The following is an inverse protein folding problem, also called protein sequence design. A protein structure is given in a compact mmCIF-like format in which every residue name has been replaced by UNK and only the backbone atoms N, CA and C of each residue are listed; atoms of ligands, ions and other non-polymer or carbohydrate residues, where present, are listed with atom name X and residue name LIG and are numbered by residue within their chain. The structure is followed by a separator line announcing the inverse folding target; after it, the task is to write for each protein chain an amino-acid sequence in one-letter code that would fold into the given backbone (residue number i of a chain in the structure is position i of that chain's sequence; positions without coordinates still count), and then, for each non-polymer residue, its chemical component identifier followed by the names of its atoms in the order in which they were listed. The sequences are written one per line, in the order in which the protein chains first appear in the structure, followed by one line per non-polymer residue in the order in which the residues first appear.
data_IF_487506384035
#
_entry.id   IF_487506384035
#
_cell.length_a   1.000
_cell.length_b   1.000
_cell.length_c   1.000
_cell.angle_alpha   90.00
_cell.angle_beta   90.00
_cell.angle_gamma   90.00
#
_symmetry.space_group_name_H-M   'P 1'
#
loop_
_entity.id
_entity.type
_entity.pdbx_description
1 polymer ?
#
# COMPACT_ATOMS: atom_id res chain seq x y z
N UNK A 1 5.37 -4.59 22.63
CA UNK A 1 6.62 -3.33 22.39
C UNK A 1 7.23 -3.58 24.35
N UNK A 2 8.34 -3.86 24.07
CA UNK A 2 9.10 -4.11 25.32
C UNK A 2 9.14 -2.67 25.70
N UNK A 3 8.54 -2.67 27.58
CA UNK A 3 8.55 -1.46 27.97
C UNK A 3 9.69 -1.33 28.21
N UNK A 4 10.97 -0.30 27.85
CA UNK A 4 11.91 0.46 28.63
C UNK A 4 11.88 0.61 30.26
N UNK A 5 12.53 0.35 31.07
CA UNK A 5 13.03 0.58 31.88
C UNK A 5 13.26 2.32 32.61
N UNK A 6 12.14 3.05 33.30
CA UNK A 6 12.34 4.45 33.44
C UNK A 6 13.66 5.03 33.57
N UNK A 7 14.67 4.06 34.14
CA UNK A 7 16.00 4.96 34.70
C UNK A 7 16.63 4.48 33.35
N UNK A 8 16.50 3.58 32.37
CA UNK A 8 17.11 3.38 31.09
C UNK A 8 16.52 4.41 30.00
N UNK A 9 15.25 4.46 29.77
CA UNK A 9 14.63 5.70 29.48
C UNK A 9 15.38 7.18 29.39
N UNK A 10 15.41 7.57 30.61
CA UNK A 10 16.12 8.96 31.02
C UNK A 10 17.57 8.76 30.67
N UNK A 11 18.18 7.92 30.60
CA UNK A 11 19.46 7.90 29.90
C UNK A 11 19.29 8.24 28.32
N UNK A 12 18.08 7.46 27.82
CA UNK A 12 18.63 7.53 26.54
C UNK A 12 18.36 8.51 25.65
N UNK A 13 17.05 9.39 26.70
CA UNK A 13 16.69 10.62 26.29
C UNK A 13 18.14 11.69 26.39
N UNK A 14 18.80 11.55 27.66
CA UNK A 14 19.83 12.33 28.05
C UNK A 14 20.93 12.09 26.49
N UNK A 15 21.09 10.90 26.18
CA UNK A 15 22.35 10.74 24.95
C UNK A 15 21.44 11.17 23.74
N UNK A 16 19.91 10.82 23.60
CA UNK A 16 19.78 11.55 22.36
C UNK A 16 19.73 12.97 21.60
N UNK A 17 19.62 13.82 23.35
CA UNK A 17 20.05 15.14 22.71
C UNK A 17 21.62 15.77 22.64
N UNK A 18 22.32 14.92 23.38
CA UNK A 18 23.73 15.32 22.98
C UNK A 18 24.76 13.94 22.92
N UNK A 19 24.53 13.47 21.45
CA UNK A 19 24.95 12.62 20.99
C UNK A 19 26.54 11.95 20.64
N UNK A 20 27.37 12.09 21.70
CA UNK A 20 28.50 12.45 21.59
C UNK A 20 29.12 10.27 21.80
N UNK A 21 29.95 10.23 20.95
CA UNK A 21 30.68 9.21 19.95
C UNK A 21 31.01 8.10 21.65
N UNK A 22 31.65 8.82 22.48
CA UNK A 22 31.94 7.63 23.60
C UNK A 22 30.72 7.38 24.59
N UNK A 23 29.42 8.30 24.71
CA UNK A 23 28.20 8.13 25.53
C UNK A 23 28.09 6.65 24.48
N UNK A 24 27.63 7.05 23.55
CA UNK A 24 26.60 5.77 22.45
C UNK A 24 27.62 4.81 22.66
N UNK A 25 28.66 4.27 22.80
CA UNK A 25 29.54 3.27 22.98
C UNK A 25 29.40 2.53 24.13
N UNK A 26 29.30 3.32 25.01
CA UNK A 26 29.26 3.41 26.87
C UNK A 26 27.67 2.30 26.87
N UNK A 27 26.98 3.25 26.08
CA UNK A 27 25.54 2.52 26.34
C UNK A 27 25.72 1.54 25.01
N UNK A 28 26.21 1.77 24.23
CA UNK A 28 25.54 -0.19 23.71
C UNK A 28 26.71 -0.89 24.66
N UNK A 29 27.51 -0.37 25.31
CA UNK A 29 28.34 -1.91 26.06
C UNK A 29 27.71 -2.08 27.18
N UNK A 30 26.89 -1.45 27.91
CA UNK A 30 26.16 -1.40 29.35
C UNK A 30 24.43 -2.08 28.93
N UNK A 31 23.84 -1.82 27.58
CA UNK A 31 22.61 -1.92 27.47
C UNK A 31 22.41 -2.36 26.25
N UNK A 32 22.83 -3.72 25.54
CA UNK A 32 23.05 -3.91 24.30
C UNK A 32 21.26 -4.11 23.62
N UNK A 33 20.20 -4.87 24.49
CA UNK A 33 18.93 -4.41 24.11
C UNK A 33 18.63 -3.46 23.66
N UNK A 34 18.46 -2.34 24.22
CA UNK A 34 18.08 -0.82 24.34
C UNK A 34 18.94 0.12 23.06
N UNK A 35 19.59 -0.70 22.45
CA UNK A 35 20.76 0.15 21.31
C UNK A 35 19.77 0.86 19.87
N UNK A 36 18.42 -0.45 19.85
CA UNK A 36 17.75 0.52 18.62
C UNK A 36 16.81 1.47 19.04
N UNK A 37 16.48 1.22 20.78
CA UNK A 37 15.80 2.58 20.83
C UNK A 37 16.36 3.89 21.15
N UNK A 38 17.74 3.51 21.44
CA UNK A 38 18.73 4.65 21.43
C UNK A 38 18.59 5.60 20.09
N UNK A 39 18.96 4.55 18.67
CA UNK A 39 19.30 5.17 17.30
C UNK A 39 17.82 5.68 17.10
N UNK A 40 16.63 5.24 17.14
CA UNK A 40 15.62 5.78 16.96
C UNK A 40 15.04 7.73 17.78
N UNK A 41 15.67 7.08 19.00
CA UNK A 41 15.53 8.54 19.87
C UNK A 41 16.28 9.95 19.45
N UNK A 42 17.70 9.18 18.95
CA UNK A 42 18.75 10.02 18.48
C UNK A 42 18.24 10.58 17.07
N UNK A 43 17.67 9.97 16.06
CA UNK A 43 17.04 9.99 14.96
C UNK A 43 15.77 11.03 14.77
N UNK A 44 14.84 10.68 15.96
CA UNK A 44 14.11 11.85 16.11
C UNK A 44 14.33 13.04 16.83
N UNK A 45 15.24 13.43 17.73
CA UNK A 45 15.68 14.61 18.14
C UNK A 45 16.17 15.48 17.14
N UNK A 46 17.37 14.95 16.05
CA UNK A 46 17.67 15.14 15.14
C UNK A 46 16.90 15.69 14.43
N UNK A 47 15.55 14.66 13.71
CA UNK A 47 14.41 15.31 13.28
C UNK A 47 13.89 16.28 13.97
N UNK A 48 13.26 16.64 14.32
CA UNK A 48 12.50 17.84 15.10
C UNK A 48 13.48 18.85 15.00
N UNK A 49 15.14 18.87 15.84
CA UNK A 49 16.23 19.61 15.17
C UNK A 49 16.03 20.35 14.38
N UNK A 50 16.15 19.49 13.12
CA UNK A 50 15.92 20.02 11.54
C UNK A 50 14.51 20.72 10.94
N UNK A 51 13.66 20.64 11.88
CA UNK A 51 12.26 20.07 11.70
C UNK A 51 12.33 22.28 11.08
N UNK A 52 12.77 22.91 12.24
CA UNK A 52 12.74 23.64 12.49
C UNK A 52 13.73 25.25 11.82
N UNK A 53 14.36 24.50 10.77
CA UNK A 53 15.46 25.02 9.65
C UNK A 53 14.98 25.35 8.40
N UNK A 54 13.59 24.25 8.19
CA UNK A 54 12.84 24.73 7.08
C UNK A 54 12.35 25.88 6.85
N UNK A 55 13.00 26.53 5.98
CA UNK A 55 12.15 28.19 5.07
C UNK A 55 11.09 27.19 5.24
N UNK A 56 9.82 27.99 6.21
CA UNK A 56 8.10 27.62 5.22
C UNK A 56 8.33 27.74 3.88
N UNK A 57 7.53 27.11 2.98
CA UNK A 57 7.12 26.86 1.51
C UNK A 57 6.37 28.52 1.88
N UNK A 58 6.86 29.34 0.62
CA UNK A 58 6.00 30.66 0.48
C UNK A 58 4.99 30.68 0.27
N UNK A 59 3.82 31.15 1.59
CA UNK A 59 2.55 30.77 1.40
C UNK A 59 2.03 31.13 0.23
N UNK A 60 1.87 30.61 -0.90
CA UNK A 60 0.69 30.90 -2.29
C UNK A 60 -0.05 31.66 -1.63
N UNK A 61 -0.05 33.30 -2.29
CA UNK A 61 -1.15 34.40 -2.02
C UNK A 61 -2.23 34.03 -2.77
N UNK A 62 -3.52 34.54 -1.86
CA UNK A 62 -5.09 34.05 -2.67
C UNK A 62 -4.75 34.92 -3.97
N UNK A 63 -4.63 34.23 -4.82
CA UNK A 63 -5.47 34.31 -6.30
C UNK A 63 -6.67 34.24 -6.85
N UNK A 64 -7.66 35.08 -6.50
CA UNK A 64 -9.31 35.17 -6.41
C UNK A 64 -9.70 34.92 -8.49
N UNK A 65 -10.16 33.34 -7.80
CA UNK A 65 -10.47 32.80 -9.44
C UNK A 65 -11.20 33.49 -10.26
N UNK A 66 -10.99 34.26 -11.58
CA UNK A 66 -11.76 34.96 -12.32
C UNK A 66 -13.12 34.46 -12.30
N UNK A 67 -14.44 34.75 -12.10
CA UNK A 67 -15.54 34.33 -12.53
C UNK A 67 -16.14 34.11 -13.53
N UNK A 68 -16.04 32.69 -13.84
CA UNK A 68 -16.46 32.28 -15.86
C UNK A 68 -17.65 33.05 -16.00
N UNK A 69 -17.50 33.51 -17.25
CA UNK A 69 -18.19 34.70 -18.18
C UNK A 69 -19.28 33.94 -18.20
N UNK A 70 -20.61 34.40 -18.59
CA UNK A 70 -22.04 33.53 -18.25
C UNK A 70 -21.71 33.14 -20.38
N UNK A 71 -21.66 31.78 -20.22
CA UNK A 71 -21.97 30.95 -21.32
C UNK A 71 -23.01 31.93 -22.62
N UNK A 72 -22.19 32.09 -23.40
CA UNK A 72 -22.78 33.13 -24.49
C UNK A 72 -24.37 32.19 -25.20
N UNK A 73 -25.02 32.83 -25.60
CA UNK A 73 -26.55 31.89 -26.36
C UNK A 73 -26.03 31.12 -27.58
N UNK A 74 -25.25 31.25 -27.86
CA UNK A 74 -24.43 30.07 -28.96
C UNK A 74 -24.05 28.40 -28.39
N UNK A 75 -23.55 28.65 -26.98
CA UNK A 75 -22.89 27.27 -26.62
C UNK A 75 -24.31 26.35 -25.76
N UNK A 76 -25.67 27.19 -25.61
CA UNK A 76 -26.51 26.47 -25.20
C UNK A 76 -27.50 25.85 -26.57
N UNK A 77 -27.29 26.22 -28.03
CA UNK A 77 -27.82 25.39 -28.97
C UNK A 77 -27.07 24.26 -29.46
N UNK A 78 -25.51 24.25 -29.15
CA UNK A 78 -24.58 23.28 -29.62
C UNK A 78 -25.18 22.08 -28.64
N UNK A 79 -24.97 22.50 -27.64
CA UNK A 79 -25.75 21.31 -25.64
C UNK A 79 -27.19 20.66 -27.05
N UNK A 80 -27.85 21.48 -27.43
CA UNK A 80 -28.94 20.84 -28.02
C UNK A 80 -28.82 19.33 -28.82
N UNK A 81 -28.14 20.01 -29.85
CA UNK A 81 -27.43 19.36 -31.19
C UNK A 81 -26.63 17.86 -30.46
N UNK A 82 -26.03 18.17 -29.51
CA UNK A 82 -25.25 16.67 -28.73
C UNK A 82 -26.06 16.38 -28.55
N UNK A 83 -27.23 16.83 -27.71
CA UNK A 83 -28.08 15.49 -26.62
C UNK A 83 -29.09 14.89 -27.62
N UNK A 84 -29.54 15.80 -29.26
CA UNK A 84 -30.02 15.21 -29.94
C UNK A 84 -29.61 13.74 -30.68
N UNK A 85 -28.10 14.24 -30.91
CA UNK A 85 -27.40 13.17 -31.44
C UNK A 85 -27.40 11.98 -30.49
N UNK A 86 -27.01 11.82 -29.36
CA UNK A 86 -27.21 11.14 -28.38
C UNK A 86 -28.19 10.04 -28.67
N UNK A 87 -29.52 10.51 -28.40
CA UNK A 87 -30.50 9.88 -28.67
C UNK A 87 -31.16 9.22 -29.73
N UNK A 88 -30.98 9.75 -30.99
CA UNK A 88 -30.40 8.81 -32.14
C UNK A 88 -29.43 7.66 -32.02
N UNK A 89 -28.46 7.70 -31.73
CA UNK A 89 -27.43 7.00 -31.50
C UNK A 89 -28.37 5.36 -30.72
N UNK A 90 -29.26 6.10 -29.33
CA UNK A 90 -29.34 4.85 -28.27
C UNK A 90 -30.24 4.04 -29.24
N UNK A 91 -31.26 4.74 -29.42
CA UNK A 91 -32.29 4.22 -30.49
C UNK A 91 -32.07 3.24 -31.76
N UNK A 92 -31.15 3.54 -32.56
CA UNK A 92 -30.53 2.92 -33.40
C UNK A 92 -29.59 1.92 -32.84
N UNK A 93 -29.12 1.92 -31.56
CA UNK A 93 -28.31 1.23 -30.76
C UNK A 93 -29.04 -0.18 -30.66
N UNK A 94 -30.79 0.16 -29.74
CA UNK A 94 -31.12 -0.14 -29.11
C UNK A 94 -32.11 -1.28 -30.22
N UNK A 95 -32.34 -0.90 -31.25
CA UNK A 95 -33.20 -1.82 -32.54
C UNK A 95 -32.06 -2.81 -32.50
N UNK A 96 -30.32 -2.45 -33.14
CA UNK A 96 -29.73 -3.67 -33.80
C UNK A 96 -29.43 -4.33 -32.69
N UNK A 97 -29.47 -4.38 -31.32
CA UNK A 97 -29.12 -5.24 -30.16
C UNK A 97 -30.05 -6.62 -30.61
N UNK A 98 -31.69 -5.84 -30.63
CA UNK A 98 -32.68 -6.60 -30.49
C UNK A 98 -32.79 -7.49 -32.10
N UNK A 99 -31.98 -7.34 -33.00
CA UNK A 99 -31.80 -8.00 -34.14
C UNK A 99 -30.55 -9.30 -34.00
N UNK A 100 -29.65 -9.14 -32.79
CA UNK A 100 -28.47 -9.94 -32.84
C UNK A 100 -29.27 -11.61 -32.44
N UNK A 101 -29.20 -12.38 -33.46
CA UNK A 101 -29.75 -14.03 -32.72
C UNK A 101 -28.79 -14.29 -31.85
N UNK A 102 -29.70 -14.47 -30.76
CA UNK A 102 -29.17 -15.31 -29.36
C UNK A 102 -28.08 -16.08 -29.25
N UNK A 103 -27.24 -15.34 -28.71
CA UNK A 103 -25.81 -16.14 -28.39
C UNK A 103 -26.09 -17.71 -28.30
N UNK A 104 -25.32 -18.50 -29.27
CA UNK A 104 -25.21 -19.77 -29.08
C UNK A 104 -24.88 -20.56 -27.77
N UNK A 105 -26.32 -21.26 -27.00
CA UNK A 105 -25.81 -21.50 -25.54
C UNK A 105 -24.74 -22.05 -25.41
N UNK A 106 -23.62 -21.48 -24.06
CA UNK A 106 -22.56 -22.16 -23.87
C UNK A 106 -22.17 -23.32 -23.49
N UNK A 107 -21.61 -23.81 -24.67
CA UNK A 107 -21.21 -25.36 -24.43
C UNK A 107 -21.01 -26.18 -23.00
N UNK A 108 -21.34 -27.18 -22.32
CA UNK A 108 -21.19 -27.65 -20.93
C UNK A 108 -19.60 -27.77 -20.94
N UNK A 109 -18.92 -26.91 -20.49
CA UNK A 109 -17.54 -27.68 -20.26
C UNK A 109 -17.22 -28.64 -19.53
N UNK A 110 -16.74 -29.79 -20.30
CA UNK A 110 -16.44 -31.23 -19.41
C UNK A 110 -15.73 -31.07 -18.07
N UNK A 111 -16.40 -31.34 -17.78
CA UNK A 111 -15.45 -32.04 -15.91
C UNK A 111 -14.48 -32.43 -15.45
N UNK A 112 -13.74 -31.69 -15.86
CA UNK A 112 -12.28 -32.89 -16.09
C UNK A 112 -11.92 -33.53 -14.26
N UNK A 113 -12.72 -34.78 -14.54
CA UNK A 113 -13.13 -35.54 -12.97
C UNK A 113 -11.37 -35.86 -12.65
N UNK A 114 -10.95 -34.42 -11.05
CA UNK A 114 -9.39 -34.92 -11.01
C UNK A 114 -9.13 -36.08 -9.95
N UNK A 115 -8.06 -36.83 -10.62
CA UNK A 115 -7.84 -38.33 -9.99
C UNK A 115 -7.98 -38.22 -8.67
N UNK A 116 -8.56 -39.54 -8.13
CA UNK A 116 -8.56 -39.57 -7.02
C UNK A 116 -7.09 -40.01 -6.27
N UNK A 117 -6.84 -38.25 -5.03
CA UNK A 117 -5.23 -38.50 -4.49
C UNK A 117 -4.98 -40.35 -4.30
N UNK A 118 -3.73 -40.58 -3.88
CA UNK A 118 -3.68 -41.82 -4.12
C UNK A 118 -3.75 -41.90 -1.81
N UNK A 119 -3.62 -43.09 -1.05
CA UNK A 119 -3.24 -42.95 -0.20
C UNK A 119 -2.04 -42.01 0.45
N UNK A 120 -1.94 -41.13 1.46
CA UNK A 120 -0.36 -40.92 1.79
C UNK A 120 -0.14 -41.71 2.74
N UNK A 121 0.65 -42.27 2.56
CA UNK A 121 1.69 -43.77 4.31
C UNK A 121 1.44 -42.82 5.30
N UNK A 122 1.05 -43.82 5.93
CA UNK A 122 1.18 -43.17 7.65
C UNK A 122 2.48 -43.51 8.01
N UNK A 123 2.98 -42.00 8.58
CA UNK A 123 4.41 -42.69 9.35
C UNK A 123 4.10 -42.94 10.71
N UNK A 124 4.87 -44.14 11.02
CA UNK A 124 4.75 -45.49 12.10
C UNK A 124 5.04 -44.38 13.67
N UNK A 125 3.96 -44.37 14.62
CA UNK A 125 4.15 -44.10 15.76
C UNK A 125 5.70 -44.18 16.33
N UNK A 126 6.04 -42.99 16.99
CA UNK A 126 7.20 -42.89 17.56
C UNK A 126 6.53 -43.05 19.34
N UNK A 127 7.28 -44.62 19.80
CA UNK A 127 6.70 -44.48 21.29
C UNK A 127 6.88 -43.14 22.37
N UNK A 128 5.45 -43.22 23.07
CA UNK A 128 5.53 -42.23 24.26
C UNK A 128 6.63 -42.85 25.18
N UNK A 129 7.63 -42.15 26.10
CA UNK A 129 7.89 -42.61 27.51
C UNK A 129 7.04 -41.83 28.29
N UNK A 130 6.82 -42.83 29.74
CA UNK A 130 5.93 -42.92 30.60
C UNK A 130 5.74 -41.31 31.12
N UNK A 131 4.71 -41.50 32.11
CA UNK A 131 4.31 -40.20 32.53
C UNK A 131 4.86 -39.53 34.31
N UNK A 132 5.24 -38.86 34.55
CA UNK A 132 5.41 -38.25 35.71
C UNK A 132 6.90 -38.77 36.88
N UNK A 133 7.31 -38.05 38.17
CA UNK A 133 6.61 -36.73 38.68
C UNK A 133 7.52 -35.70 38.38
N UNK A 134 7.41 -34.28 38.67
CA UNK A 134 7.61 -33.20 40.16
C UNK A 134 8.65 -32.20 39.33
N UNK A 135 8.20 -31.06 39.55
CA UNK A 135 9.31 -29.60 39.48
C UNK A 135 10.22 -29.66 40.39
N UNK A 136 11.58 -29.08 40.17
CA UNK A 136 12.50 -28.82 40.67
C UNK A 136 13.44 -27.39 39.61
N UNK A 137 12.95 -26.25 39.80
CA UNK A 137 14.22 -25.59 39.56
C UNK A 137 15.86 -25.65 39.36
N UNK A 138 16.06 -25.83 38.48
CA UNK A 138 18.10 -25.30 38.43
C UNK A 138 17.85 -24.88 36.67
N UNK A 139 18.93 -23.66 36.56
CA UNK A 139 19.49 -22.68 35.76
C UNK A 139 20.47 -23.89 35.31
N UNK A 140 19.92 -23.81 33.69
CA UNK A 140 20.95 -24.38 33.02
C UNK A 140 21.30 -23.36 31.92
N UNK A 141 22.38 -22.49 31.69
CA UNK A 141 22.63 -21.76 30.48
C UNK A 141 23.95 -23.07 29.68
N UNK A 142 22.49 -22.42 28.31
CA UNK A 142 23.40 -23.51 27.44
C UNK A 142 22.24 -23.41 25.60
N UNK A 143 22.33 -22.91 25.26
CA UNK A 143 22.45 -23.31 23.68
C UNK A 143 21.23 -22.24 23.09
N UNK A 144 21.64 -20.94 22.78
CA UNK A 144 20.37 -19.82 22.08
C UNK A 144 20.90 -20.41 20.45
N UNK A 145 20.14 -21.75 19.84
CA UNK A 145 20.29 -22.24 18.60
C UNK A 145 20.08 -20.73 17.75
N UNK A 146 20.55 -20.58 16.37
CA UNK A 146 20.20 -19.30 15.63
C UNK A 146 19.06 -19.00 15.68
N UNK A 147 18.34 -17.86 16.39
CA UNK A 147 16.83 -17.86 16.26
C UNK A 147 16.61 -17.25 14.76
N UNK A 148 16.04 -18.00 14.17
CA UNK A 148 15.95 -18.10 12.60
C UNK A 148 14.73 -16.73 12.54
N UNK A 149 15.13 -15.73 12.53
CA UNK A 149 14.20 -14.32 11.95
C UNK A 149 13.22 -15.27 10.70
N UNK A 150 12.01 -15.58 11.27
CA UNK A 150 11.24 -15.84 10.18
C UNK A 150 10.72 -14.59 9.22
N UNK A 151 11.30 -14.43 8.14
CA UNK A 151 10.77 -13.77 7.24
C UNK A 151 9.30 -13.37 6.80
N UNK A 152 8.62 -12.46 7.31
CA UNK A 152 6.67 -12.04 7.37
C UNK A 152 6.57 -12.69 6.25
N UNK A 153 5.56 -13.55 6.27
CA UNK A 153 4.51 -13.37 5.34
C UNK A 153 4.52 -12.83 4.00
N UNK A 154 4.18 -11.52 4.34
CA UNK A 154 4.09 -10.47 3.10
C UNK A 154 5.41 -9.82 3.04
N UNK A 155 6.59 -10.42 2.66
CA UNK A 155 7.79 -10.01 2.40
C UNK A 155 7.98 -11.66 1.25
N UNK A 156 7.73 -12.56 1.87
CA UNK A 156 7.68 -13.32 0.42
C UNK A 156 7.17 -13.35 -0.52
N UNK A 157 7.90 -13.62 -1.83
CA UNK A 157 7.73 -13.59 -3.08
C UNK A 157 6.53 -14.12 -3.51
N UNK A 158 5.51 -13.83 -4.54
CA UNK A 158 3.74 -14.64 -5.07
C UNK A 158 3.86 -14.27 -6.36
N UNK A 159 2.73 -14.97 -6.69
CA UNK A 159 1.99 -15.29 -8.02
C UNK A 159 0.70 -14.83 -7.67
N UNK A 160 -0.13 -13.77 -8.56
CA UNK A 160 -1.07 -13.04 -8.36
C UNK A 160 -2.13 -12.96 -9.52
N UNK A 161 -2.96 -13.49 -9.64
CA UNK A 161 -3.59 -13.62 -10.81
C UNK A 161 -5.23 -13.32 -10.82
N UNK A 162 -5.75 -12.25 -11.19
CA UNK A 162 -7.06 -11.92 -10.70
C UNK A 162 -7.75 -11.23 -12.01
N UNK A 163 -8.74 -11.77 -12.71
CA UNK A 163 -9.74 -11.17 -13.69
C UNK A 163 -10.95 -10.55 -13.57
N UNK A 164 -11.27 -9.45 -13.89
CA UNK A 164 -12.30 -9.08 -13.93
C UNK A 164 -13.09 -8.64 -12.50
N UNK A 165 -12.35 -8.19 -11.37
CA UNK A 165 -12.93 -8.23 -10.34
C UNK A 165 -12.67 -6.98 -9.83
N UNK A 166 -13.52 -6.23 -9.11
CA UNK A 166 -13.31 -4.76 -8.47
C UNK A 166 -12.15 -4.58 -7.85
N UNK A 167 -11.57 -2.90 -7.94
CA UNK A 167 -10.38 -3.41 -7.82
C UNK A 167 -10.34 -3.32 -6.12
N UNK A 168 -10.90 -2.46 -5.55
CA UNK A 168 -11.05 -2.68 -3.82
C UNK A 168 -11.48 -4.18 -3.19
N UNK A 169 -11.86 -5.05 -4.24
CA UNK A 169 -11.94 -6.42 -3.65
C UNK A 169 -10.44 -7.29 -3.94
N UNK A 170 -9.66 -6.75 -4.80
CA UNK A 170 -8.01 -7.25 -5.32
C UNK A 170 -7.52 -6.91 -4.70
N UNK A 171 -7.14 -5.40 -4.42
CA UNK A 171 -6.91 -5.25 -3.28
C UNK A 171 -6.88 -5.99 -1.83
N UNK A 172 -7.88 -5.90 -1.02
CA UNK A 172 -8.92 -7.01 -0.03
C UNK A 172 -7.51 -8.19 -0.37
N UNK A 173 -8.08 -9.14 -1.17
CA UNK A 173 -7.52 -10.60 -1.66
C UNK A 173 -6.07 -10.30 -1.74
N UNK A 174 -5.37 -9.39 -2.53
CA UNK A 174 -4.14 -9.52 -2.22
C UNK A 174 -3.51 -9.36 -0.96
N UNK A 175 -3.79 -8.80 0.18
CA UNK A 175 -3.68 -8.21 1.05
C UNK A 175 -3.90 -9.40 2.18
N UNK A 176 -5.17 -10.10 2.07
CA UNK A 176 -5.17 -11.62 2.82
C UNK A 176 -4.79 -12.29 2.82
N UNK A 177 -4.00 -12.72 1.30
CA UNK A 177 -2.89 -13.60 0.74
C UNK A 177 -1.64 -13.42 1.42
N UNK A 178 -1.44 -12.18 1.22
CA UNK A 178 -0.10 -11.44 2.09
C UNK A 178 0.16 -11.85 3.73
N UNK A 179 -1.10 -11.78 4.43
CA UNK A 179 -0.98 -11.45 5.67
C UNK A 179 -1.44 -9.85 6.12
N UNK A 180 -1.56 -9.20 5.18
CA UNK A 180 -1.33 -7.91 5.32
C UNK A 180 -2.98 -7.30 6.11
N UNK A 181 -3.16 -6.36 6.70
CA UNK A 181 -4.49 -5.65 6.77
C UNK A 181 -4.42 -4.70 6.43
N UNK A 182 -5.24 -4.15 5.40
CA UNK A 182 -5.41 -2.78 4.63
C UNK A 182 -6.17 -2.17 5.43
N UNK A 183 -6.34 -0.61 5.12
CA UNK A 183 -7.80 0.30 5.77
C UNK A 183 -6.92 1.31 4.04
N UNK A 184 -8.33 1.22 4.04
CA UNK A 184 -8.63 2.35 2.49
C UNK A 184 -9.59 3.43 2.70
N UNK A 185 -8.71 4.60 2.23
CA UNK A 185 -8.89 6.07 2.39
C UNK A 185 -10.80 6.25 2.14
N UNK A 186 -11.94 6.40 2.17
CA UNK A 186 -13.14 6.93 1.53
C UNK A 186 -12.61 7.63 0.30
N UNK A 187 -13.56 7.36 -0.56
CA UNK A 187 -13.79 7.56 -2.18
C UNK A 187 -12.78 7.03 -2.85
N UNK A 188 -12.01 5.79 -2.77
CA UNK A 188 -11.12 4.96 -3.52
C UNK A 188 -12.01 4.94 -4.41
N UNK A 189 -11.68 4.84 -6.11
CA UNK A 189 -12.37 4.27 -6.92
C UNK A 189 -12.60 3.25 -6.95
N UNK A 190 -13.04 2.59 -7.74
CA UNK A 190 -13.61 0.90 -7.52
C UNK A 190 -13.26 0.18 -9.00
N UNK A 191 -13.20 0.29 -10.12
CA UNK A 191 -13.24 0.09 -11.75
C UNK A 191 -12.61 -1.59 -11.31
N UNK A 192 -13.67 -2.27 -12.60
CA UNK A 192 -13.02 -3.14 -13.16
C UNK A 192 -12.13 -3.53 -13.29
N UNK A 193 -10.73 -4.53 -12.61
CA UNK A 193 -9.21 -4.57 -13.37
C UNK A 193 -8.88 -6.37 -13.17
N UNK A 194 -8.11 -6.31 -14.34
CA UNK A 194 -7.46 -7.52 -15.08
C UNK A 194 -5.83 -7.15 -14.51
N UNK A 195 -5.32 -7.65 -13.35
CA UNK A 195 -4.20 -8.29 -12.84
C UNK A 195 -3.33 -9.50 -12.86
N UNK A 196 -1.85 -9.42 -13.67
CA UNK A 196 -0.89 -10.73 -12.94
C UNK A 196 0.23 -10.29 -12.84
N UNK A 197 0.84 -10.46 -11.55
CA UNK A 197 1.65 -10.10 -11.06
C UNK A 197 2.73 -11.65 -10.61
N UNK A 198 4.16 -12.08 -11.03
CA UNK A 198 4.42 -12.77 -10.93
C UNK A 198 5.97 -12.58 -9.68
N UNK A 199 6.35 -13.25 -8.93
CA UNK A 199 7.40 -12.96 -8.27
C UNK A 199 7.83 -11.83 -7.33
N UNK A 200 6.48 -11.23 -7.01
CA UNK A 200 6.37 -10.07 -6.35
C UNK A 200 5.95 -10.17 -4.95
N UNK A 201 6.85 -9.20 -4.16
CA UNK A 201 5.94 -9.63 -2.64
C UNK A 201 4.83 -8.91 -2.56
N UNK A 202 4.01 -8.62 -1.22
CA UNK A 202 2.69 -8.31 -1.45
C UNK A 202 2.68 -6.78 -1.72
N UNK A 203 3.43 -5.96 -0.86
CA UNK A 203 3.61 -4.66 -0.93
C UNK A 203 4.36 -4.27 -2.27
N UNK A 204 5.35 -4.77 -2.78
CA UNK A 204 5.59 -4.58 -4.65
C UNK A 204 4.11 -4.41 -5.09
N UNK A 205 3.52 -5.87 -5.00
CA UNK A 205 2.23 -5.59 -5.95
C UNK A 205 1.42 -4.21 -5.69
N UNK A 206 1.25 -4.04 -4.37
CA UNK A 206 0.39 -3.03 -4.01
C UNK A 206 0.82 -1.84 -4.27
N UNK A 207 1.94 -1.32 -4.55
CA UNK A 207 2.69 -0.29 -5.09
C UNK A 207 2.45 -0.09 -6.72
N UNK A 208 2.70 -1.09 -7.50
CA UNK A 208 2.75 -1.38 -8.73
C UNK A 208 1.52 -1.37 -9.43
N UNK A 209 0.32 -1.98 -8.17
CA UNK A 209 -1.51 -1.22 -8.84
C UNK A 209 -1.44 0.61 -8.31
N UNK A 210 -0.67 1.07 -7.73
CA UNK A 210 -1.04 2.10 -7.23
C UNK A 210 -0.29 2.89 -8.44
N UNK A 211 0.26 2.62 -9.07
CA UNK A 211 0.83 3.82 -10.06
C UNK A 211 -0.06 3.70 -11.58
N UNK A 212 -0.99 2.24 -11.58
CA UNK A 212 -1.77 1.65 -12.43
C UNK A 212 -3.02 2.52 -12.51
N UNK A 213 -3.54 2.40 -10.87
CA UNK A 213 -4.84 2.63 -10.50
C UNK A 213 -5.20 4.03 -9.91
N UNK A 214 -3.91 4.88 -9.90
CA UNK A 214 -4.01 6.17 -8.81
C UNK A 214 -4.13 5.86 -7.85
N UNK A 215 -3.82 5.46 -6.58
CA UNK A 215 -3.84 5.61 -5.51
C UNK A 215 -1.96 5.36 -5.04
N UNK A 216 -1.87 5.77 -3.59
CA UNK A 216 -0.66 5.26 -3.07
C UNK A 216 -0.55 4.52 -1.40
N UNK A 217 -0.29 3.34 -1.57
CA UNK A 217 -0.27 2.79 -0.50
C UNK A 217 1.24 3.14 0.69
N UNK A 218 0.89 3.56 1.86
CA UNK A 218 1.58 3.14 2.93
C UNK A 218 2.04 2.13 3.69
N UNK A 219 2.97 2.04 4.10
CA UNK A 219 3.30 0.04 4.48
C UNK A 219 3.61 1.12 6.40
N UNK A 220 2.85 0.64 7.27
CA UNK A 220 3.30 0.97 8.52
C UNK A 220 4.25 0.36 9.62
N UNK A 221 4.49 -0.65 8.91
CA UNK A 221 5.65 -1.54 9.45
C UNK A 221 5.41 -2.33 10.19
N UNK A 222 4.08 -2.78 10.49
CA UNK A 222 3.62 -3.37 11.66
C UNK A 222 2.92 -4.82 10.68
N UNK A 223 2.51 -4.65 9.72
CA UNK A 223 1.37 -5.23 8.52
C UNK A 223 0.51 -5.04 8.39
N UNK A 224 0.10 -3.63 8.73
CA UNK A 224 -0.85 -2.79 7.86
C UNK A 224 -0.52 -1.74 6.92
N UNK A 225 -1.40 -1.86 5.83
CA UNK A 225 -0.75 -0.68 5.06
C UNK A 225 -2.29 0.26 4.95
N UNK A 226 -2.21 1.73 4.58
CA UNK A 226 -2.75 2.41 4.10
C UNK A 226 -2.82 2.50 3.01
N UNK A 227 -4.20 2.47 2.01
CA UNK A 227 -4.33 3.17 0.78
C UNK A 227 -5.20 4.16 1.07
N UNK A 228 -4.44 5.17 -0.14
CA UNK A 228 -5.46 6.67 -0.07
C UNK A 228 -4.72 7.00 -1.86
N UNK A 229 -6.08 7.16 -2.02
CA UNK A 229 -6.47 7.64 -3.72
C UNK A 229 -5.59 8.81 -3.96
N UNK A 230 -4.84 8.91 -4.89
CA UNK A 230 -4.27 9.70 -5.91
C UNK A 230 -5.12 11.00 -6.38
N UNK A 231 -5.41 12.31 -5.67
CA UNK A 231 -6.79 13.01 -6.00
C UNK A 231 -5.75 13.42 -6.95
N UNK A 232 -6.63 13.43 -8.38
CA UNK A 232 -6.00 14.71 -9.71
C UNK A 232 -6.72 16.29 -8.55
N UNK A 233 -5.12 16.76 -8.56
CA UNK A 233 -5.56 18.16 -8.51
C UNK A 233 -6.04 18.29 -9.79
N UNK A 234 -7.16 19.01 -10.17
CA UNK A 234 -7.18 19.66 -11.58
C UNK A 234 -6.73 21.12 -11.41
N UNK A 235 -5.66 20.88 -11.84
CA UNK A 235 -4.54 21.84 -11.62
C UNK A 235 -2.83 21.94 -12.30
N UNK A 236 -3.20 21.65 -13.53
CA UNK A 236 -1.78 21.19 -14.75
C UNK A 236 -2.42 21.73 -16.15
N UNK A 237 -3.43 22.10 -16.94
CA UNK A 237 -3.24 22.87 -17.67
C UNK A 237 -2.49 23.91 -17.89
N UNK A 238 -0.70 23.72 -18.05
CA UNK A 238 0.20 24.47 -18.75
C UNK A 238 -0.04 25.13 -19.66
N UNK A 239 -1.13 25.42 -20.51
CA UNK A 239 -1.06 26.27 -21.86
C UNK A 239 -0.61 28.05 -21.11
N UNK A 240 0.32 28.36 -20.60
CA UNK A 240 0.99 29.31 -20.88
C UNK A 240 1.86 29.69 -21.83
N UNK A 241 0.65 30.47 -22.49
CA UNK A 241 1.26 31.75 -23.94
C UNK A 241 2.20 32.91 -24.25
N UNK A 242 2.50 33.12 -22.31
CA UNK A 242 3.50 34.39 -22.34
C UNK A 242 5.20 34.13 -22.75
N UNK A 243 5.63 32.66 -22.30
CA UNK A 243 6.97 33.11 -22.83
C UNK A 243 7.50 33.16 -23.92
N UNK A 244 6.67 33.97 -25.13
CA UNK A 244 7.77 34.18 -26.42
C UNK A 244 7.89 36.00 -26.25
N UNK A 245 8.13 36.61 -25.24
CA UNK A 245 7.91 37.97 -25.69
C UNK A 245 9.39 38.53 -24.79
N UNK A 246 10.01 37.88 -24.54
CA UNK A 246 11.76 38.37 -23.65
C UNK A 246 12.51 37.68 -24.74
N UNK A 247 12.98 37.62 -25.76
CA UNK A 247 14.00 37.05 -26.35
C UNK A 247 14.09 38.34 -27.92
N UNK A 248 14.67 39.66 -27.23
CA UNK A 248 15.05 40.29 -28.65
C UNK A 248 15.87 41.25 -27.47
N UNK A 249 17.33 40.85 -27.80
CA UNK A 249 18.39 41.91 -27.27
C UNK A 249 18.72 42.78 -28.43
N UNK A 250 18.79 44.24 -28.33
CA UNK A 250 18.94 44.81 -29.34
C UNK A 250 21.10 45.33 -28.70
#
# INVERSE_FOLDING_TARGET
MRQVPPEIESLIWTIAEDPTEKAVQEFHGRYPTYAGELARRIATVRALKGAGKENPPRRPGFTPRPEPAPAGRTAAWAAGLALAAVAVASFTFAIFARRQPDAPAPQPIPVVVAPKPTPTIEPKPIPQPDPEPALTNDLQEGDVGPIKEETPSWRKPRKVTLKGVALVTALQTIAAQGGLKIQIDPGMPNPTINVSYQNLNTVEILQKMGLEYAFTPYDQGDGSVIIVPAREDEGQDSSDPERKRYDNPS
#
